data_IF_071077415069
#
_entry.id   IF_071077415069
#
_cell.length_a   1.000
_cell.length_b   1.000
_cell.length_c   1.000
_cell.angle_alpha   90.00
_cell.angle_beta   90.00
_cell.angle_gamma   90.00
#
_symmetry.space_group_name_H-M   'P 1'
#
loop_
_entity.id
_entity.type
_entity.pdbx_description
1 polymer ?
#
# COMPACT_ATOMS: atom_id res chain seq x y z
N UNK A 1 8.34 -54.85 -23.58
CA UNK A 1 6.94 -55.44 -23.62
C UNK A 1 7.72 -56.57 -23.18
N UNK A 2 7.46 -57.43 -22.31
CA UNK A 2 7.93 -58.39 -21.44
C UNK A 2 7.13 -59.33 -22.27
N UNK A 3 7.91 -60.36 -23.04
CA UNK A 3 6.84 -61.63 -23.10
C UNK A 3 7.25 -63.10 -22.14
N UNK A 4 6.44 -63.88 -22.23
CA UNK A 4 7.23 -65.42 -21.48
C UNK A 4 7.51 -65.98 -22.67
N UNK A 5 8.97 -66.96 -21.88
CA UNK A 5 9.47 -67.95 -23.04
C UNK A 5 8.54 -68.58 -23.91
N UNK A 6 7.24 -68.63 -23.62
CA UNK A 6 6.50 -69.57 -24.67
C UNK A 6 5.37 -68.57 -25.82
N UNK A 7 5.88 -67.07 -25.34
CA UNK A 7 5.21 -65.94 -26.52
C UNK A 7 3.88 -65.72 -26.05
N UNK A 8 3.42 -65.78 -24.82
CA UNK A 8 2.35 -65.56 -24.20
C UNK A 8 2.03 -63.90 -23.84
N UNK A 9 1.51 -63.06 -24.38
CA UNK A 9 1.34 -61.97 -23.25
C UNK A 9 1.29 -62.43 -22.07
N UNK A 10 1.38 -61.96 -20.96
CA UNK A 10 1.15 -61.73 -19.56
C UNK A 10 0.21 -60.66 -19.87
N UNK A 11 -1.17 -61.18 -19.49
CA UNK A 11 -2.61 -60.31 -19.42
C UNK A 11 -1.99 -59.25 -17.61
N UNK A 12 -2.23 -57.77 -18.37
CA UNK A 12 -1.90 -57.43 -16.74
C UNK A 12 -3.38 -57.32 -16.80
N UNK A 13 -3.71 -58.31 -15.54
CA UNK A 13 -4.61 -58.49 -14.86
C UNK A 13 -5.25 -57.18 -14.06
N UNK A 14 -5.15 -55.94 -14.27
CA UNK A 14 -5.43 -55.08 -13.58
C UNK A 14 -6.85 -54.76 -13.77
N UNK A 15 -7.54 -55.85 -12.84
CA UNK A 15 -8.50 -55.58 -12.34
C UNK A 15 -9.12 -54.29 -12.17
N UNK A 16 -9.65 -53.52 -13.15
CA UNK A 16 -10.53 -52.24 -12.30
C UNK A 16 -11.23 -52.49 -11.62
N UNK A 17 -11.48 -52.00 -10.29
CA UNK A 17 -12.16 -52.06 -9.04
C UNK A 17 -13.98 -51.39 -9.89
N UNK A 18 -14.30 -52.56 -10.20
CA UNK A 18 -15.88 -51.76 -10.68
C UNK A 18 -16.67 -51.34 -9.66
N UNK A 19 -16.36 -51.14 -8.29
CA UNK A 19 -17.59 -51.11 -7.37
C UNK A 19 -16.95 -49.74 -7.51
N UNK A 20 -17.87 -48.87 -8.03
CA UNK A 20 -18.47 -47.67 -7.51
C UNK A 20 -19.69 -48.03 -6.57
N UNK A 21 -19.47 -47.45 -5.39
CA UNK A 21 -20.21 -47.31 -4.34
C UNK A 21 -21.65 -46.60 -5.05
N UNK A 22 -22.60 -47.56 -4.59
CA UNK A 22 -24.07 -47.19 -5.31
C UNK A 22 -24.71 -46.44 -3.93
N UNK A 23 -24.81 -45.53 -3.90
CA UNK A 23 -25.35 -44.70 -2.95
C UNK A 23 -26.82 -44.98 -2.80
N UNK A 24 -27.48 -45.28 -1.75
CA UNK A 24 -28.76 -45.29 -1.32
C UNK A 24 -29.09 -44.21 -1.54
N UNK A 25 -30.77 -44.61 -2.30
CA UNK A 25 -31.80 -43.79 -2.97
C UNK A 25 -31.84 -42.29 -1.91
N UNK A 26 -31.84 -41.50 -2.09
CA UNK A 26 -31.88 -40.10 -1.46
C UNK A 26 -30.29 -39.97 -1.08
N UNK A 27 -29.55 -40.50 -1.05
CA UNK A 27 -28.14 -40.45 -0.56
C UNK A 27 -27.02 -39.36 -1.85
N UNK A 28 -27.32 -39.95 -3.05
CA UNK A 28 -27.19 -38.97 -4.02
C UNK A 28 -27.86 -37.34 -4.41
N UNK A 29 -28.84 -37.34 -3.79
CA UNK A 29 -29.56 -35.99 -3.88
C UNK A 29 -29.11 -34.88 -3.40
N UNK A 30 -28.54 -35.65 -1.80
CA UNK A 30 -27.65 -34.86 -0.68
C UNK A 30 -26.83 -34.09 -1.08
N UNK A 31 -25.79 -35.44 -2.01
CA UNK A 31 -24.24 -35.00 -2.32
C UNK A 31 -24.45 -34.38 -3.25
N UNK A 32 -25.38 -34.14 -4.04
CA UNK A 32 -25.42 -33.27 -4.94
C UNK A 32 -26.16 -31.78 -4.53
N UNK A 33 -26.86 -32.06 -3.85
CA UNK A 33 -27.05 -30.69 -3.04
C UNK A 33 -25.70 -30.10 -2.29
N UNK A 34 -25.49 -30.70 -1.61
CA UNK A 34 -23.47 -30.41 -0.64
C UNK A 34 -23.06 -30.16 -2.30
N UNK A 35 -22.58 -30.69 -2.90
CA UNK A 35 -21.91 -29.72 -4.08
C UNK A 35 -21.91 -28.99 -4.89
N UNK A 36 -23.21 -28.48 -5.04
CA UNK A 36 -24.01 -27.37 -5.61
C UNK A 36 -23.35 -25.92 -4.66
N UNK A 37 -23.99 -26.21 -3.22
CA UNK A 37 -23.83 -25.24 -2.16
C UNK A 37 -22.21 -24.73 -1.92
N UNK A 38 -21.16 -26.02 -1.50
CA UNK A 38 -19.81 -26.13 -2.17
C UNK A 38 -19.10 -24.90 -2.84
N UNK A 39 -19.45 -25.50 -4.28
CA UNK A 39 -19.51 -24.28 -5.34
C UNK A 39 -19.75 -23.13 -5.15
N UNK A 40 -20.81 -22.61 -4.79
CA UNK A 40 -21.26 -21.45 -4.95
C UNK A 40 -20.34 -20.92 -3.65
N UNK A 41 -20.25 -21.68 -2.60
CA UNK A 41 -19.07 -20.97 -1.19
C UNK A 41 -18.16 -20.23 -1.98
N UNK A 42 -17.31 -21.73 -2.36
CA UNK A 42 -15.96 -21.17 -2.74
C UNK A 42 -15.87 -20.13 -4.15
N UNK A 43 -17.03 -20.18 -5.20
CA UNK A 43 -17.15 -18.59 -6.49
C UNK A 43 -17.54 -17.66 -5.47
N UNK A 44 -18.02 -17.71 -4.45
CA UNK A 44 -18.49 -16.54 -3.69
C UNK A 44 -17.19 -16.21 -3.08
N UNK A 45 -16.51 -17.06 -2.43
CA UNK A 45 -15.40 -16.27 -1.75
C UNK A 45 -14.22 -15.87 -2.62
N UNK A 46 -13.71 -16.99 -3.56
CA UNK A 46 -13.19 -16.20 -4.84
C UNK A 46 -13.22 -14.62 -5.18
N UNK A 47 -14.55 -14.59 -5.54
CA UNK A 47 -14.91 -13.18 -6.15
C UNK A 47 -14.89 -11.86 -4.88
N UNK A 48 -15.44 -12.43 -3.98
CA UNK A 48 -14.58 -11.60 -2.55
C UNK A 48 -13.09 -11.29 -2.43
N UNK A 49 -12.77 -12.29 -2.40
CA UNK A 49 -11.20 -11.57 -2.64
C UNK A 49 -10.77 -10.97 -3.56
N UNK A 50 -11.19 -11.95 -5.04
CA UNK A 50 -10.44 -10.44 -6.05
C UNK A 50 -11.39 -8.98 -6.35
N UNK A 51 -12.39 -9.41 -5.50
CA UNK A 51 -13.04 -8.17 -5.69
C UNK A 51 -11.98 -6.62 -4.21
N UNK A 52 -11.47 -7.56 -3.31
CA UNK A 52 -10.36 -7.09 -2.59
C UNK A 52 -9.75 -6.29 -2.93
N UNK A 53 -8.97 -6.94 -3.46
CA UNK A 53 -7.51 -6.88 -4.50
C UNK A 53 -7.68 -5.94 -5.55
N UNK A 54 -8.94 -6.10 -6.09
CA UNK A 54 -9.03 -5.20 -7.71
C UNK A 54 -9.46 -3.35 -6.77
N UNK A 55 -9.93 -3.76 -5.11
CA UNK A 55 -10.51 -2.24 -4.90
C UNK A 55 -9.10 -1.83 -3.90
N UNK A 56 -8.27 -2.91 -3.26
CA UNK A 56 -7.27 -2.33 -2.85
C UNK A 56 -5.69 -1.85 -4.24
N UNK A 57 -6.04 -2.12 -4.88
CA UNK A 57 -5.10 -1.79 -6.03
C UNK A 57 -5.82 0.11 -6.54
N UNK A 58 -7.09 -0.06 -6.45
CA UNK A 58 -7.46 1.34 -6.77
C UNK A 58 -7.35 2.32 -5.48
N UNK A 59 -7.33 2.01 -4.58
CA UNK A 59 -6.81 2.85 -3.28
C UNK A 59 -5.78 3.12 -3.99
N UNK A 60 -4.51 2.09 -3.82
CA UNK A 60 -3.33 2.07 -3.69
C UNK A 60 -2.60 3.07 -4.96
N UNK A 61 -3.81 3.47 -5.58
CA UNK A 61 -3.42 4.45 -7.00
C UNK A 61 -3.65 5.87 -6.81
N UNK A 62 -4.59 6.16 -5.39
CA UNK A 62 -4.65 7.29 -5.33
C UNK A 62 -3.79 8.60 -4.23
N UNK A 63 -4.06 9.54 -4.87
CA UNK A 63 -3.55 10.54 -3.75
C UNK A 63 -4.72 10.61 -2.52
N UNK A 64 -3.77 10.42 -1.34
CA UNK A 64 -4.66 10.95 -0.20
C UNK A 64 -3.80 12.11 0.95
N UNK A 65 -4.32 12.45 1.54
CA UNK A 65 -3.77 13.90 1.91
C UNK A 65 -2.64 13.13 2.90
N UNK A 66 -1.40 14.06 3.08
CA UNK A 66 -0.10 13.46 3.50
C UNK A 66 0.29 14.58 4.64
N UNK A 67 0.37 13.97 5.66
CA UNK A 67 1.07 15.12 7.21
C UNK A 67 2.38 15.55 6.57
N UNK A 68 2.40 16.36 6.47
CA UNK A 68 3.77 17.27 6.29
C UNK A 68 4.85 17.61 7.51
N UNK A 69 5.86 17.05 7.59
CA UNK A 69 7.09 17.10 8.70
C UNK A 69 8.39 18.02 8.01
N UNK A 70 8.43 19.10 8.23
CA UNK A 70 9.55 19.81 7.70
C UNK A 70 10.21 19.33 8.44
N UNK A 71 11.24 19.03 7.49
CA UNK A 71 13.12 18.78 7.75
C UNK A 71 14.20 19.59 7.40
N UNK A 72 14.91 19.66 8.37
CA UNK A 72 16.43 20.66 7.84
C UNK A 72 17.52 19.79 8.38
N UNK A 73 18.17 19.40 7.25
CA UNK A 73 19.24 18.65 7.21
C UNK A 73 20.62 19.63 7.19
N UNK A 74 21.33 19.29 7.98
CA UNK A 74 22.49 20.46 8.87
C UNK A 74 23.43 20.42 7.21
N UNK A 75 23.81 19.46 7.10
CA UNK A 75 24.39 19.23 5.58
C UNK A 75 23.92 19.93 4.55
N UNK A 76 22.95 19.69 4.23
CA UNK A 76 22.16 20.33 2.82
C UNK A 76 22.01 21.48 3.04
N UNK A 77 21.72 22.00 4.22
CA UNK A 77 21.10 23.48 4.72
C UNK A 77 22.10 24.55 4.29
N UNK A 78 23.50 24.15 4.06
CA UNK A 78 24.47 25.29 3.57
C UNK A 78 24.61 25.34 1.87
N UNK A 79 23.64 24.83 1.16
CA UNK A 79 23.81 24.97 -0.30
C UNK A 79 21.99 25.26 -0.28
N UNK A 80 21.15 24.93 0.54
CA UNK A 80 19.81 25.54 -0.09
C UNK A 80 19.41 26.95 0.37
N UNK A 81 19.08 27.71 -0.30
CA UNK A 81 18.26 29.05 -0.38
C UNK A 81 16.94 29.41 0.74
N UNK A 82 17.10 29.69 1.63
CA UNK A 82 16.36 30.39 2.58
C UNK A 82 14.95 30.16 1.83
N UNK A 83 14.56 30.02 0.72
CA UNK A 83 13.40 30.28 0.00
C UNK A 83 13.21 28.65 -0.03
N UNK A 84 13.62 27.51 0.48
CA UNK A 84 13.34 26.15 0.01
C UNK A 84 12.74 25.69 1.52
N UNK A 85 11.77 25.11 1.51
CA UNK A 85 11.46 24.14 2.60
C UNK A 85 11.63 22.52 2.15
N UNK A 86 12.27 21.66 3.14
CA UNK A 86 12.19 20.21 2.55
C UNK A 86 11.37 19.32 3.80
N UNK A 87 10.65 19.01 3.09
CA UNK A 87 9.86 17.61 3.82
C UNK A 87 10.38 16.59 3.79
N UNK A 88 10.49 15.52 4.98
CA UNK A 88 10.57 14.40 4.99
C UNK A 88 9.06 13.52 4.24
N UNK A 89 9.76 12.59 3.80
CA UNK A 89 8.20 11.59 3.28
C UNK A 89 8.70 10.16 3.49
N UNK A 90 8.08 9.52 3.29
CA UNK A 90 8.02 8.07 3.37
C UNK A 90 8.61 7.57 1.58
N UNK A 91 9.74 6.88 1.69
CA UNK A 91 10.62 6.23 0.23
C UNK A 91 9.29 5.12 -0.17
N UNK A 92 9.39 5.47 -1.93
CA UNK A 92 8.75 4.72 -2.58
C UNK A 92 7.20 5.46 -2.70
N UNK A 93 6.83 6.59 -2.08
CA UNK A 93 5.81 7.70 -2.09
C UNK A 93 6.36 8.38 -3.10
N UNK A 94 5.33 8.63 -3.83
CA UNK A 94 4.63 9.58 -5.26
C UNK A 94 4.06 10.86 -3.87
N UNK A 95 4.67 12.00 -4.05
CA UNK A 95 3.93 13.08 -3.11
C UNK A 95 3.95 14.39 -4.22
N UNK A 96 3.00 14.63 -3.96
CA UNK A 96 3.04 16.28 -4.94
C UNK A 96 2.73 17.21 -3.85
N UNK A 97 2.73 18.73 -4.05
CA UNK A 97 2.52 19.81 -3.75
C UNK A 97 0.45 20.37 -3.96
N UNK A 98 0.01 20.29 -3.25
CA UNK A 98 -1.26 20.84 -3.89
C UNK A 98 -1.91 21.78 -3.35
N UNK A 99 -1.34 23.00 -2.72
CA UNK A 99 -1.53 23.92 -2.27
C UNK A 99 -0.75 24.14 -1.24
N UNK A 100 -0.06 25.73 -1.77
CA UNK A 100 1.19 26.61 -1.29
C UNK A 100 0.46 27.91 -0.64
N UNK A 101 0.13 28.92 0.22
CA UNK A 101 0.16 29.82 0.63
C UNK A 101 0.83 30.67 1.43
N UNK A 102 1.28 31.74 0.92
CA UNK A 102 2.71 32.42 1.85
C UNK A 102 1.63 33.81 1.95
N UNK A 103 2.05 33.81 3.70
CA UNK A 103 1.52 35.25 4.14
C UNK A 103 2.94 35.66 5.24
N UNK A 104 3.09 37.41 5.53
CA UNK A 104 4.17 37.41 6.35
C UNK A 104 4.49 36.87 7.40
N UNK A 105 3.86 35.87 7.88
CA UNK A 105 3.96 35.38 9.26
C UNK A 105 3.73 33.75 9.18
N UNK A 106 2.98 33.57 8.11
CA UNK A 106 3.12 31.62 7.74
C UNK A 106 3.34 31.22 6.87
N UNK A 107 3.73 29.94 6.57
CA UNK A 107 3.30 29.54 5.28
C UNK A 107 2.17 28.11 5.09
N UNK A 108 1.36 28.19 4.59
CA UNK A 108 0.72 26.86 4.32
C UNK A 108 0.65 25.65 3.42
N UNK A 109 1.12 24.76 3.85
CA UNK A 109 1.18 23.86 2.69
C UNK A 109 -0.15 22.70 3.01
N UNK A 110 -0.53 22.48 2.22
CA UNK A 110 -1.01 20.98 2.21
C UNK A 110 -0.44 20.04 0.61
N UNK A 111 -0.08 18.77 1.16
CA UNK A 111 0.67 17.82 0.66
C UNK A 111 -0.11 16.02 0.20
N UNK A 112 -0.29 15.92 -1.02
CA UNK A 112 -0.93 14.81 -0.87
C UNK A 112 0.44 13.73 -1.04
N UNK A 113 0.12 12.42 -0.84
CA UNK A 113 1.10 11.18 -1.28
C UNK A 113 -0.17 10.09 -2.17
N UNK A 114 0.57 9.09 -2.76
CA UNK A 114 0.10 7.68 -3.06
C UNK A 114 1.76 6.72 -2.98
N UNK A 115 0.78 5.27 -2.94
CA UNK A 115 2.15 4.49 -2.68
C UNK A 115 1.49 3.99 -1.56
N UNK A 116 2.39 2.66 -0.75
CA UNK A 116 2.92 2.64 0.57
C UNK A 116 4.91 3.34 0.88
N UNK A 117 4.11 3.32 2.38
CA UNK A 117 5.83 3.80 2.24
C UNK A 117 6.50 2.43 3.18
N UNK A 118 7.30 2.65 2.49
CA UNK A 118 8.12 1.32 3.02
C UNK A 118 9.89 1.74 4.43
N UNK A 119 9.29 0.72 5.41
CA UNK A 119 9.44 1.79 6.38
C UNK A 119 10.61 2.03 7.16
N UNK A 120 11.94 1.77 6.21
CA UNK A 120 13.65 1.70 6.77
C UNK A 120 14.27 2.60 5.54
N UNK A 121 13.25 3.89 5.28
CA UNK A 121 14.13 4.78 4.40
C UNK A 121 13.24 5.98 4.53
N UNK A 122 14.09 7.24 3.97
CA UNK A 122 13.60 8.53 3.99
C UNK A 122 13.51 9.16 2.61
N UNK A 123 12.96 9.45 2.08
CA UNK A 123 13.14 10.66 1.17
C UNK A 123 12.13 11.96 1.39
N UNK A 124 13.14 12.42 -0.07
CA UNK A 124 12.72 14.42 0.80
C UNK A 124 11.43 14.80 -0.46
N UNK A 125 10.74 15.71 0.12
CA UNK A 125 10.61 16.42 -0.93
C UNK A 125 10.89 18.17 -1.19
N UNK A 126 11.01 18.70 -1.92
CA UNK A 126 11.35 20.33 -1.84
C UNK A 126 10.34 20.90 -2.21
N UNK A 127 9.85 21.92 -1.51
CA UNK A 127 8.90 23.03 -1.90
C UNK A 127 9.61 24.44 -1.71
N UNK A 128 9.37 25.49 -2.82
CA UNK A 128 10.24 26.71 -3.26
C UNK A 128 8.77 27.46 -2.49
N UNK A 129 9.94 28.57 -2.05
CA UNK A 129 8.78 29.65 -1.49
C UNK A 129 9.08 31.30 -2.74
N UNK A 130 7.56 31.78 -2.78
CA UNK A 130 8.13 33.21 -3.59
C UNK A 130 9.17 33.91 -2.64
N UNK A 131 8.96 34.12 -1.35
CA UNK A 131 10.32 34.79 -0.48
C UNK A 131 10.78 33.93 0.28
N UNK A 132 11.67 34.69 1.13
CA UNK A 132 12.68 33.43 2.24
C UNK A 132 11.45 33.32 3.25
N UNK A 133 12.07 32.14 3.93
CA UNK A 133 10.97 31.35 5.04
C UNK A 133 11.14 32.30 6.48
N UNK A 134 12.66 32.81 6.68
CA UNK A 134 12.59 33.38 8.15
C UNK A 134 12.14 33.53 8.94
N UNK A 135 11.28 33.79 9.98
CA UNK A 135 10.77 33.08 11.08
C UNK A 135 9.26 33.05 10.66
N UNK A 136 9.05 32.89 9.79
CA UNK A 136 7.31 32.23 9.45
C UNK A 136 7.46 30.96 9.60
N UNK A 137 6.21 30.51 10.33
CA UNK A 137 5.37 29.30 10.65
C UNK A 137 4.70 28.64 9.26
N UNK A 138 5.55 27.13 9.53
CA UNK A 138 4.93 26.39 8.90
C UNK A 138 3.52 25.77 9.05
N UNK A 139 2.58 25.54 8.28
CA UNK A 139 1.37 25.01 8.68
C UNK A 139 0.98 24.03 8.22
N UNK A 140 0.60 22.97 8.42
CA UNK A 140 0.42 21.46 7.56
C UNK A 140 -0.97 21.33 7.35
N UNK A 141 -1.77 21.71 6.79
CA UNK A 141 -3.10 22.18 6.47
C UNK A 141 -3.76 20.64 6.45
N UNK A 142 -2.93 19.24 6.67
CA UNK A 142 -3.81 17.66 6.65
C UNK A 142 -3.98 17.84 8.30
N UNK A 143 -2.86 17.95 8.73
CA UNK A 143 -2.83 17.63 10.61
C UNK A 143 -3.02 18.87 11.24
N UNK A 144 -3.23 19.93 10.97
CA UNK A 144 -3.11 21.34 11.41
C UNK A 144 -2.26 21.77 12.63
N UNK A 145 -1.02 20.95 12.20
CA UNK A 145 -0.04 21.33 13.04
C UNK A 145 1.18 22.50 12.92
N UNK A 146 1.87 23.06 13.58
CA UNK A 146 2.49 24.42 13.17
C UNK A 146 3.40 24.03 13.38
N UNK A 147 4.55 24.80 12.93
CA UNK A 147 6.09 24.60 12.80
C UNK A 147 6.74 25.54 12.77
N UNK A 148 7.78 25.79 13.74
CA UNK A 148 8.63 27.24 13.69
C UNK A 148 10.55 26.37 13.68
N UNK A 149 11.59 27.51 12.99
CA UNK A 149 13.08 27.03 13.26
C UNK A 149 13.17 27.03 14.60
N UNK A 150 13.83 26.22 14.27
CA UNK A 150 14.83 25.49 16.03
C UNK A 150 15.43 24.88 15.88
N UNK A 151 16.97 25.70 16.43
CA UNK A 151 18.24 25.41 16.28
C UNK A 151 18.54 24.43 17.17
N UNK A 152 17.31 23.77 18.06
CA UNK A 152 17.97 23.05 19.17
C UNK A 152 17.26 22.00 19.00
N UNK A 153 16.77 21.59 17.56
CA UNK A 153 16.12 20.31 17.45
C UNK A 153 16.73 19.98 16.47
N UNK A 154 16.97 18.50 16.18
CA UNK A 154 18.03 17.68 15.46
C UNK A 154 17.79 18.15 13.69
N UNK A 155 15.86 18.41 13.66
CA UNK A 155 15.60 18.76 12.10
C UNK A 155 15.06 19.79 11.60
N UNK A 156 15.61 20.51 12.79
CA UNK A 156 15.91 22.72 12.23
C UNK A 156 14.53 23.07 12.46
N UNK A 157 13.61 22.16 13.22
CA UNK A 157 12.01 22.61 13.38
C UNK A 157 11.48 22.00 14.39
N UNK A 158 10.38 22.71 15.43
CA UNK A 158 10.16 22.43 16.91
C UNK A 158 8.72 22.68 16.22
N UNK A 159 8.07 21.78 16.53
CA UNK A 159 5.92 21.59 16.39
C UNK A 159 5.82 22.73 17.79
N UNK A 160 4.99 23.59 17.56
CA UNK A 160 4.46 24.50 18.35
C UNK A 160 3.25 23.97 19.15
N UNK A 161 3.32 23.93 20.10
CA UNK A 161 1.86 23.27 20.79
C UNK A 161 0.56 24.95 20.63
N UNK A 162 -0.25 24.75 20.00
CA UNK A 162 -1.42 25.53 20.57
C UNK A 162 -1.76 25.98 22.09
#
# INVERSE_FOLDING_TARGET
>A
MPWDVDGNELGSGLRRPTGQPQLAPGEAERYERARRLLGLGVAALVLGVAGWFVVDSLLDGRFSPEPAWPYAEPDLNDDLADTTIVFNIGCGREVQLVSLEETATEVRVRLEGKGKNENDCQDFFHVELANELGDREIVDLVSGRRFQRSPETPWGFAEIAE
#
